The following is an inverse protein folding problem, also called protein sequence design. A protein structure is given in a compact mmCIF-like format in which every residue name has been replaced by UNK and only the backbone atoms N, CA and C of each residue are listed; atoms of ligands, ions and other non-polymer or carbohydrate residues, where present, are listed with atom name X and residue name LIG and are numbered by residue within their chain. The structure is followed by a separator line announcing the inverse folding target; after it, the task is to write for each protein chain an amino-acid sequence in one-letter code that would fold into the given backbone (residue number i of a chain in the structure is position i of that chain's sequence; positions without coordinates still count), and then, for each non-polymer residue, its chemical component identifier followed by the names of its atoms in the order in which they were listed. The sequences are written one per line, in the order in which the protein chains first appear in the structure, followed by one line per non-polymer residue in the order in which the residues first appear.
data_IF_162397707781
#
_entry.id   IF_162397707781
#
_cell.length_a   1.000
_cell.length_b   1.000
_cell.length_c   1.000
_cell.angle_alpha   90.00
_cell.angle_beta   90.00
_cell.angle_gamma   90.00
#
_symmetry.space_group_name_H-M   'P 1'
#
loop_
_entity.id
_entity.type
_entity.pdbx_description
1 polymer ?
#
# COMPACT_ATOMS: atom_id res chain seq x y z
N UNK A 1 -9.48 -30.57 -24.18
CA UNK A 1 -10.30 -30.44 -22.91
C UNK A 1 -9.51 -30.84 -21.74
N UNK A 2 -9.53 -31.82 -21.72
CA UNK A 2 -8.63 -32.11 -20.32
C UNK A 2 -7.46 -30.58 -19.94
N UNK A 3 -6.84 -29.99 -20.88
CA UNK A 3 -5.74 -29.31 -20.32
C UNK A 3 -6.21 -27.65 -20.26
N UNK A 4 -7.50 -27.27 -20.41
CA UNK A 4 -8.10 -26.31 -20.10
C UNK A 4 -8.87 -26.62 -19.25
N UNK A 5 -9.56 -27.78 -18.72
CA UNK A 5 -9.71 -27.68 -17.44
C UNK A 5 -9.05 -28.28 -16.47
N UNK A 6 -7.94 -28.89 -16.37
CA UNK A 6 -6.72 -29.05 -14.93
C UNK A 6 -6.41 -27.29 -15.05
N UNK A 7 -6.78 -26.78 -16.02
CA UNK A 7 -6.09 -24.84 -15.73
C UNK A 7 -7.19 -24.44 -15.12
N UNK A 8 -8.15 -24.34 -15.39
CA UNK A 8 -9.45 -24.33 -14.24
C UNK A 8 -9.91 -24.19 -13.18
N UNK A 9 -9.44 -25.90 -12.86
CA UNK A 9 -9.54 -26.53 -11.54
C UNK A 9 -8.07 -26.03 -11.05
N UNK A 10 -6.64 -25.75 -11.30
CA UNK A 10 -5.80 -24.94 -10.64
C UNK A 10 -6.09 -23.79 -10.78
N UNK A 11 -7.01 -22.96 -11.34
CA UNK A 11 -7.02 -21.80 -10.78
C UNK A 11 -7.59 -21.51 -9.77
N UNK A 12 -8.95 -22.53 -9.60
CA UNK A 12 -10.04 -22.18 -8.84
C UNK A 12 -9.45 -22.25 -7.45
N UNK A 13 -8.02 -22.87 -6.74
CA UNK A 13 -7.40 -23.21 -5.62
C UNK A 13 -6.30 -22.18 -5.49
N UNK A 14 -6.32 -20.69 -6.60
CA UNK A 14 -5.09 -20.05 -6.03
C UNK A 14 -5.54 -18.38 -5.51
N UNK A 15 -4.93 -18.69 -4.31
CA UNK A 15 -6.01 -17.58 -3.29
C UNK A 15 -5.19 -16.39 -3.77
N UNK A 16 -5.98 -15.18 -3.97
CA UNK A 16 -4.99 -14.16 -4.08
C UNK A 16 -5.72 -12.74 -3.49
N UNK A 17 -4.68 -12.35 -2.59
CA UNK A 17 -5.13 -11.21 -1.82
C UNK A 17 -4.64 -9.66 -2.51
N UNK A 18 -5.46 -8.77 -1.95
CA UNK A 18 -5.66 -7.53 -2.74
C UNK A 18 -4.68 -6.48 -1.46
N UNK A 19 -3.86 -5.91 -1.40
CA UNK A 19 -3.18 -4.91 -0.20
C UNK A 19 -2.46 -3.76 -0.72
N UNK A 20 -3.02 -2.98 0.51
CA UNK A 20 -2.57 -1.60 -0.05
C UNK A 20 -2.48 -0.64 1.49
N UNK A 21 -1.16 -0.21 1.36
CA UNK A 21 -1.08 0.85 3.17
C UNK A 21 -1.18 1.85 2.84
N UNK A 22 -1.35 2.19 4.42
CA UNK A 22 -1.37 4.15 4.31
C UNK A 22 -0.16 4.27 5.06
N UNK A 23 0.53 5.31 5.52
CA UNK A 23 1.79 5.89 6.26
C UNK A 23 1.99 6.90 6.42
N UNK A 24 2.48 7.29 7.83
CA UNK A 24 2.89 8.91 8.24
C UNK A 24 4.12 8.80 8.54
N UNK A 25 4.36 9.97 8.44
CA UNK A 25 5.90 10.61 8.90
C UNK A 25 6.46 10.71 10.35
N UNK A 26 7.36 10.88 10.60
CA UNK A 26 7.43 10.80 12.47
C UNK A 26 7.44 12.52 12.22
N UNK A 27 7.64 12.99 13.35
CA UNK A 27 7.45 14.45 14.10
C UNK A 27 9.25 15.08 13.45
N UNK A 28 9.23 15.55 12.62
CA UNK A 28 10.30 16.24 12.11
C UNK A 28 10.78 16.80 13.45
N UNK A 29 10.34 17.46 14.50
CA UNK A 29 11.00 18.36 15.17
C UNK A 29 11.41 17.29 16.76
N UNK A 30 10.78 16.26 16.73
CA UNK A 30 10.91 15.38 17.16
C UNK A 30 12.80 14.13 16.83
N UNK A 31 13.00 14.62 15.87
CA UNK A 31 14.16 13.47 15.39
C UNK A 31 15.29 14.18 15.85
N UNK A 32 16.67 13.75 16.03
CA UNK A 32 17.77 13.64 16.46
C UNK A 32 17.98 14.60 15.58
N UNK A 33 19.26 15.65 16.29
CA UNK A 33 19.86 16.63 15.30
C UNK A 33 20.66 16.21 13.95
N UNK A 34 21.50 15.05 14.40
CA UNK A 34 22.48 14.18 13.17
C UNK A 34 21.36 13.98 12.02
N UNK A 35 19.75 13.19 12.19
CA UNK A 35 18.86 12.65 11.60
C UNK A 35 19.01 14.22 10.99
N UNK A 36 18.10 15.06 11.38
CA UNK A 36 17.84 16.43 10.80
C UNK A 36 18.53 16.71 10.00
N UNK A 37 19.74 17.01 10.39
CA UNK A 37 20.85 17.91 9.46
C UNK A 37 21.03 16.62 8.30
N UNK A 38 21.38 15.52 8.20
CA UNK A 38 21.21 14.27 6.73
C UNK A 38 20.40 14.88 6.04
N UNK A 39 18.94 15.00 6.16
CA UNK A 39 17.60 14.95 5.84
C UNK A 39 17.50 16.39 5.08
N UNK A 40 18.49 17.48 5.83
CA UNK A 40 17.98 18.42 5.55
C UNK A 40 19.08 19.30 4.38
N UNK A 41 20.56 18.51 4.58
CA UNK A 41 21.91 18.45 4.02
C UNK A 41 21.58 19.45 2.01
N UNK A 42 20.96 18.55 1.31
CA UNK A 42 19.88 18.80 0.31
C UNK A 42 19.92 20.30 0.01
N UNK A 43 18.80 20.56 1.07
CA UNK A 43 18.19 21.50 0.78
C UNK A 43 18.95 22.98 1.51
N UNK A 44 20.04 22.76 2.24
CA UNK A 44 20.72 23.71 2.99
C UNK A 44 21.57 24.25 1.56
N UNK A 45 22.49 22.76 0.50
CA UNK A 45 23.01 23.55 -0.56
C UNK A 45 22.48 24.02 -2.05
N UNK A 46 21.63 23.51 -2.03
CA UNK A 46 20.63 24.12 -3.32
C UNK A 46 19.52 25.25 -3.46
N UNK A 47 18.62 25.66 -2.00
CA UNK A 47 18.00 26.47 -2.08
C UNK A 47 19.12 27.75 -2.04
N UNK A 48 18.49 28.43 -2.88
CA UNK A 48 19.44 29.69 -3.44
C UNK A 48 18.32 31.22 -2.59
N UNK A 49 17.55 30.94 -1.59
CA UNK A 49 16.94 31.80 -0.84
C UNK A 49 16.34 31.10 0.58
N UNK A 50 16.04 31.98 1.63
CA UNK A 50 15.20 31.85 2.89
C UNK A 50 14.27 31.07 2.17
N UNK A 51 13.09 31.54 1.00
CA UNK A 51 11.77 31.33 1.20
C UNK A 51 11.85 30.03 0.49
N UNK A 52 12.78 29.19 -0.40
CA UNK A 52 13.02 28.30 -1.11
C UNK A 52 13.43 27.18 0.11
N UNK A 53 14.13 27.62 0.79
CA UNK A 53 14.31 26.90 1.88
C UNK A 53 13.65 26.41 3.17
N UNK A 54 12.39 27.19 2.79
CA UNK A 54 10.89 26.91 3.49
C UNK A 54 10.52 26.15 3.02
N UNK A 55 10.26 25.99 1.55
CA UNK A 55 9.48 25.23 0.54
C UNK A 55 9.86 23.98 0.73
N UNK A 56 10.86 23.93 0.39
CA UNK A 56 11.50 22.54 0.45
C UNK A 56 11.87 21.65 1.55
N UNK A 57 11.74 22.20 2.52
CA UNK A 57 11.41 22.03 4.36
C UNK A 57 10.09 21.29 4.44
N UNK A 58 9.36 22.03 4.07
CA UNK A 58 7.79 21.67 4.24
C UNK A 58 7.62 20.55 3.67
N UNK A 59 7.99 20.61 2.23
CA UNK A 59 7.65 19.37 1.58
C UNK A 59 8.64 18.02 1.97
N UNK A 60 10.02 18.47 2.39
CA UNK A 60 10.21 17.01 2.99
C UNK A 60 9.19 16.66 4.67
N UNK A 61 9.17 17.72 5.27
CA UNK A 61 8.20 17.09 6.06
C UNK A 61 6.86 16.37 5.73
N UNK A 62 6.67 16.64 4.42
CA UNK A 62 5.22 15.79 4.48
C UNK A 62 5.96 14.66 3.52
N UNK A 63 7.00 14.58 3.15
CA UNK A 63 8.05 13.39 2.64
C UNK A 63 8.04 12.83 3.28
N UNK A 64 8.09 12.47 5.12
CA UNK A 64 8.74 11.93 5.65
C UNK A 64 7.91 10.99 5.89
N UNK A 65 6.87 10.00 5.90
CA UNK A 65 5.67 8.96 5.58
C UNK A 65 6.25 8.89 4.62
N UNK A 66 6.78 8.75 3.12
CA UNK A 66 7.01 8.17 2.05
C UNK A 66 8.79 7.04 2.31
N UNK A 67 9.06 7.01 3.16
CA UNK A 67 10.26 6.17 3.53
C UNK A 67 9.67 5.46 4.70
N UNK A 68 10.07 4.09 4.81
CA UNK A 68 10.53 3.69 5.93
C UNK A 68 11.19 3.51 6.80
N UNK A 69 12.02 4.52 6.84
CA UNK A 69 13.27 4.68 7.99
C UNK A 69 12.59 6.31 8.67
N UNK A 70 11.64 6.90 8.09
CA UNK A 70 11.06 7.80 8.67
C UNK A 70 9.98 7.87 8.79
N UNK A 71 8.96 7.10 8.45
CA UNK A 71 7.61 6.88 8.51
C UNK A 71 7.25 5.57 9.09
N UNK A 72 6.01 5.77 9.38
CA UNK A 72 5.19 4.36 9.98
C UNK A 72 4.23 3.97 9.46
N UNK A 73 3.60 2.83 9.31
CA UNK A 73 2.46 1.98 8.58
C UNK A 73 1.32 2.34 10.13
N UNK A 74 0.47 3.00 9.37
CA UNK A 74 -1.27 3.25 10.01
C UNK A 74 -1.99 2.38 9.63
N UNK A 75 -2.03 2.05 8.15
CA UNK A 75 -3.29 1.27 8.09
C UNK A 75 -2.98 0.21 7.46
N UNK A 76 -3.27 -1.25 7.11
CA UNK A 76 -2.76 -2.03 5.99
C UNK A 76 -4.41 -2.81 5.49
N UNK A 77 -4.48 -2.08 4.39
CA UNK A 77 -5.45 -3.31 3.93
C UNK A 77 -5.30 -4.87 3.25
N UNK A 78 -6.02 -5.48 3.51
CA UNK A 78 -6.15 -6.92 2.85
C UNK A 78 -7.32 -7.33 2.75
N UNK A 79 -7.84 -7.38 0.90
CA UNK A 79 -9.09 -7.90 0.47
C UNK A 79 -8.51 -9.64 -0.31
N UNK A 80 -9.50 -10.31 0.48
CA UNK A 80 -9.55 -11.55 -0.23
C UNK A 80 -10.44 -11.41 -1.81
N UNK A 81 -9.40 -11.46 -3.43
CA UNK A 81 -9.81 -10.98 -4.27
C UNK A 81 -10.74 -11.81 -4.92
N UNK A 82 -11.22 -13.21 -4.40
CA UNK A 82 -12.30 -14.22 -4.72
C UNK A 82 -13.48 -13.60 -3.91
N UNK A 83 -13.47 -13.67 -2.74
CA UNK A 83 -14.56 -13.57 -2.14
C UNK A 83 -15.08 -12.11 -1.89
N UNK A 84 -14.15 -10.72 -2.37
CA UNK A 84 -13.90 -9.25 -2.17
C UNK A 84 -15.03 -9.24 -0.52
N UNK A 85 -14.65 -10.04 0.31
CA UNK A 85 -14.26 -9.58 1.85
C UNK A 85 -12.79 -9.70 2.44
N UNK A 86 -12.56 -8.95 3.38
CA UNK A 86 -11.29 -8.41 3.84
C UNK A 86 -11.19 -7.93 5.04
N UNK A 87 -10.24 -7.26 5.45
CA UNK A 87 -9.64 -6.25 6.84
C UNK A 87 -9.27 -5.45 6.47
N UNK A 88 -9.30 -4.05 7.35
CA UNK A 88 -8.33 -3.48 7.22
C UNK A 88 -8.00 -3.03 8.85
N UNK A 89 -6.76 -3.31 9.14
CA UNK A 89 -5.81 -3.43 10.19
C UNK A 89 -5.62 -1.71 10.72
N UNK A 90 -5.74 -1.08 11.50
CA UNK A 90 -5.27 0.33 11.63
C UNK A 90 -4.78 1.08 13.02
N UNK A 91 -4.28 1.86 12.94
CA UNK A 91 -3.38 2.13 14.09
C UNK A 91 -4.74 3.26 14.84
N UNK A 92 -4.72 3.10 15.86
CA UNK A 92 -5.62 4.50 16.65
C UNK A 92 -5.20 5.10 18.19
N UNK A 93 -3.77 5.59 18.67
CA UNK A 93 -3.37 5.67 19.50
C UNK A 93 -4.02 6.61 20.61
N UNK A 94 -4.20 6.24 21.56
CA UNK A 94 -5.30 6.59 22.93
C UNK A 94 -6.79 6.42 22.43
N UNK A 95 -7.04 6.00 21.83
CA UNK A 95 -8.37 4.95 21.14
C UNK A 95 -8.49 3.63 21.82
N UNK A 96 -9.83 3.02 22.22
CA UNK A 96 -9.86 2.39 22.17
C UNK A 96 -11.36 2.19 21.34
N UNK A 97 -11.14 1.29 20.28
CA UNK A 97 -12.56 1.18 19.06
C UNK A 97 -13.00 -0.17 19.21
N UNK A 98 -14.14 -0.72 19.51
CA UNK A 98 -14.89 -1.73 18.93
C UNK A 98 -14.22 -2.39 17.75
N UNK A 99 -14.60 -3.27 17.58
CA UNK A 99 -14.35 -4.10 16.15
C UNK A 99 -15.53 -3.66 15.50
N UNK A 100 -15.50 -3.29 14.24
CA UNK A 100 -16.45 -2.68 13.17
C UNK A 100 -16.34 -3.77 12.24
N UNK A 101 -17.55 -4.03 11.80
CA UNK A 101 -17.59 -4.90 10.06
C UNK A 101 -19.04 -4.32 9.41
N UNK A 102 -18.10 -3.72 8.11
CA UNK A 102 -18.91 -2.75 7.38
C UNK A 102 -19.00 -3.11 5.71
N UNK A 103 -19.86 -3.57 5.15
CA UNK A 103 -20.24 -4.29 3.67
C UNK A 103 -18.93 -5.37 3.32
N UNK A 104 -18.56 -6.16 4.03
CA UNK A 104 -18.00 -7.17 4.11
C UNK A 104 -15.90 -7.15 4.49
N UNK A 105 -16.16 -5.94 5.16
CA UNK A 105 -14.91 -5.43 5.37
C UNK A 105 -14.38 -5.43 6.89
N UNK A 106 -13.84 -6.14 8.03
CA UNK A 106 -13.49 -5.50 9.32
C UNK A 106 -12.43 -4.81 9.57
N UNK A 107 -12.96 -3.74 10.38
CA UNK A 107 -12.14 -2.78 10.75
C UNK A 107 -11.33 -3.21 12.38
N UNK A 108 -10.11 -2.90 12.56
CA UNK A 108 -9.85 -3.61 13.59
C UNK A 108 -8.83 -3.20 13.63
N UNK A 109 -8.66 -2.27 15.36
CA UNK A 109 -7.58 -1.51 15.70
C UNK A 109 -6.54 -2.09 16.12
N UNK A 110 -5.51 -2.26 15.52
CA UNK A 110 -3.91 -2.95 16.05
C UNK A 110 -3.12 -1.51 15.80
N UNK A 111 -1.66 -1.84 16.66
CA UNK A 111 -0.07 -1.33 16.84
C UNK A 111 0.12 -1.70 15.34
N UNK A 112 1.37 -0.97 14.89
CA UNK A 112 1.65 -1.22 13.82
C UNK A 112 2.31 -2.50 13.87
N UNK A 113 3.39 -3.08 14.89
CA UNK A 113 3.74 -4.34 14.99
C UNK A 113 3.01 -5.73 14.97
N UNK A 114 1.70 -5.39 15.70
CA UNK A 114 0.46 -6.53 15.40
C UNK A 114 -0.14 -6.38 13.97
N UNK A 115 -0.38 -5.08 13.51
CA UNK A 115 -0.55 -5.06 11.56
C UNK A 115 0.01 -5.57 11.27
N UNK A 116 1.53 -6.11 10.64
CA UNK A 116 2.80 -6.38 10.71
C UNK A 116 2.71 -8.06 10.70
N UNK A 117 2.95 -8.59 11.99
CA UNK A 117 2.17 -10.27 12.44
C UNK A 117 1.28 -10.47 11.60
N UNK A 118 0.02 -9.63 12.15
CA UNK A 118 -1.22 -10.34 11.08
C UNK A 118 -1.14 -10.26 9.69
N UNK A 119 -0.62 -9.31 8.84
CA UNK A 119 0.09 -9.26 7.54
C UNK A 119 0.55 -10.53 7.14
N UNK A 120 1.46 -10.67 8.07
CA UNK A 120 2.51 -11.87 7.38
C UNK A 120 2.00 -13.44 7.59
N UNK A 121 1.47 -13.16 8.65
CA UNK A 121 0.07 -14.34 9.19
C UNK A 121 -0.92 -15.00 8.31
N UNK A 122 -1.39 -13.76 7.55
CA UNK A 122 -2.56 -13.90 6.39
C UNK A 122 -2.06 -13.91 5.22
N UNK A 123 -0.84 -13.77 5.47
CA UNK A 123 0.10 -13.89 3.62
C UNK A 123 0.32 -15.15 3.35
N UNK A 124 0.40 -16.06 4.79
CA UNK A 124 1.07 -17.73 4.33
C UNK A 124 -0.40 -18.35 3.55
N UNK A 125 -1.39 -18.08 3.46
CA UNK A 125 -2.77 -18.62 2.82
C UNK A 125 -3.36 -18.18 1.55
N UNK A 126 -1.73 -17.15 0.83
CA UNK A 126 -2.03 -16.39 -0.18
C UNK A 126 -1.13 -17.04 -1.06
N UNK A 127 -1.20 -16.81 -2.55
CA UNK A 127 0.02 -16.92 -3.26
C UNK A 127 0.35 -15.94 -4.85
N UNK A 128 -0.94 -15.04 -4.59
CA UNK A 128 -1.12 -14.36 -5.03
C UNK A 128 -1.34 -13.01 -4.51
N UNK A 129 -0.62 -11.70 -4.80
CA UNK A 129 -0.21 -10.53 -4.04
C UNK A 129 -0.54 -9.66 -5.11
N UNK A 130 -2.03 -8.92 -4.96
CA UNK A 130 -1.99 -7.54 -5.61
C UNK A 130 -1.98 -6.03 -5.67
N UNK A 131 -1.49 -5.01 -6.00
CA UNK A 131 -1.67 -3.99 -5.39
C UNK A 131 -1.61 -3.21 -6.71
N UNK A 132 -1.44 -1.89 -6.36
CA UNK A 132 -1.22 -0.43 -7.32
C UNK A 132 -0.16 0.06 -6.65
N UNK A 133 0.61 0.29 -7.80
CA UNK A 133 2.30 0.50 -7.24
C UNK A 133 3.05 0.26 -6.57
N UNK A 134 2.62 -0.76 -6.13
CA UNK A 134 2.77 -1.61 -4.58
C UNK A 134 4.43 -1.67 -4.66
N UNK A 135 5.64 -2.40 -5.81
CA UNK A 135 6.46 -2.43 -5.64
C UNK A 135 7.64 -1.56 -5.62
N UNK A 136 6.90 -0.47 -5.65
CA UNK A 136 7.75 0.85 -5.85
C UNK A 136 7.19 1.77 -4.21
N UNK A 137 6.57 1.22 -3.21
CA UNK A 137 6.09 1.48 -2.12
C UNK A 137 5.65 0.57 -0.96
N UNK A 138 4.84 -0.02 -1.02
CA UNK A 138 3.89 -0.98 0.04
C UNK A 138 4.80 -1.79 0.43
N UNK A 139 5.50 -2.83 -0.78
CA UNK A 139 6.19 -3.94 -0.69
C UNK A 139 7.50 -3.96 0.07
N UNK A 140 8.18 -2.73 -0.22
CA UNK A 140 9.20 -2.27 0.71
C UNK A 140 8.98 -1.91 1.36
N UNK A 141 8.02 -1.29 1.81
CA UNK A 141 7.44 -0.36 2.90
C UNK A 141 7.40 -1.68 4.64
N UNK A 142 6.65 -2.66 4.04
CA UNK A 142 6.09 -3.74 4.86
C UNK A 142 7.33 -4.29 4.97
N UNK A 143 8.42 -4.29 4.45
CA UNK A 143 9.05 -5.85 4.52
C UNK A 143 10.72 -5.06 5.46
N UNK A 144 10.91 -3.91 5.33
CA UNK A 144 11.70 -2.91 5.61
C UNK A 144 11.47 -2.62 7.03
N UNK A 145 10.36 -2.47 7.36
CA UNK A 145 9.45 -1.55 8.79
C UNK A 145 9.06 -3.11 9.65
N UNK A 146 9.03 -4.38 8.84
CA UNK A 146 8.92 -5.54 9.37
C UNK A 146 10.63 -5.94 9.96
N UNK A 147 11.72 -5.39 9.31
CA UNK A 147 12.77 -5.71 9.87
C UNK A 147 13.39 -4.81 10.85
N UNK A 148 13.23 -3.60 10.65
CA UNK A 148 12.66 -2.27 11.96
C UNK A 148 12.63 -3.01 13.27
N UNK A 149 11.15 -3.32 13.23
CA UNK A 149 10.41 -3.70 14.29
C UNK A 149 10.64 -5.02 14.49
N UNK A 150 11.20 -6.09 14.11
CA UNK A 150 11.91 -7.52 14.81
C UNK A 150 10.39 -8.10 14.05
N UNK A 151 10.05 -8.02 13.11
CA UNK A 151 8.75 -9.23 12.26
C UNK A 151 9.43 -9.67 11.49
N UNK A 152 9.17 -11.01 11.42
CA UNK A 152 10.01 -11.72 10.15
C UNK A 152 8.89 -11.58 9.10
N UNK A 153 9.41 -11.60 7.60
CA UNK A 153 8.69 -11.75 6.47
C UNK A 153 8.48 -13.14 6.38
N UNK A 154 7.19 -13.75 5.60
CA UNK A 154 7.07 -15.02 5.82
C UNK A 154 7.17 -15.08 4.13
N UNK A 155 6.90 -14.27 2.98
CA UNK A 155 6.95 -14.03 1.86
C UNK A 155 7.85 -13.43 1.49
N UNK A 156 8.45 -13.71 0.51
CA UNK A 156 9.86 -12.53 -0.37
C UNK A 156 8.94 -12.11 -1.82
N UNK A 157 8.09 -10.71 -1.56
CA UNK A 157 7.35 -10.37 -2.19
C UNK A 157 7.91 -9.17 -3.35
N UNK A 158 9.32 -9.60 -3.38
CA UNK A 158 9.99 -8.13 -3.81
C UNK A 158 10.84 -8.84 -5.06
N UNK A 159 10.61 -10.11 -4.91
CA UNK A 159 11.64 -11.48 -5.95
C UNK A 159 11.17 -10.94 -7.20
N UNK A 160 12.44 -10.37 -8.35
CA UNK A 160 12.36 -10.17 -9.17
C UNK A 160 11.20 -9.35 -9.97
N UNK A 161 11.84 -8.53 -11.06
CA UNK A 161 10.43 -7.58 -11.43
C UNK A 161 9.06 -8.08 -12.27
N UNK A 162 9.83 -9.01 -13.12
CA UNK A 162 9.10 -9.26 -14.08
C UNK A 162 8.14 -10.70 -13.38
N UNK A 163 6.69 -11.02 -14.07
CA UNK A 163 6.01 -12.35 -13.28
C UNK A 163 7.00 -13.40 -13.06
N UNK A 164 7.56 -13.45 -14.31
CA UNK A 164 7.90 -15.06 -14.61
C UNK A 164 9.41 -15.11 -13.63
N UNK A 165 9.63 -14.31 -13.25
CA UNK A 165 10.89 -14.25 -12.26
C UNK A 165 10.44 -14.51 -10.62
N UNK A 166 9.03 -14.29 -10.47
CA UNK A 166 8.60 -14.46 -9.39
C UNK A 166 8.26 -15.46 -8.67
N UNK A 167 8.56 -16.05 -6.96
CA UNK A 167 8.26 -17.68 -6.65
C UNK A 167 6.77 -17.40 -7.10
N UNK A 168 6.25 -18.65 -7.39
CA UNK A 168 4.68 -19.29 -7.68
C UNK A 168 4.04 -19.03 -6.56
N UNK A 169 4.43 -19.63 -4.88
CA UNK A 169 3.75 -19.19 -3.50
C UNK A 169 3.64 -17.66 -3.46
N UNK A 170 4.67 -16.96 -4.34
CA UNK A 170 4.26 -15.53 -3.62
C UNK A 170 4.61 -14.69 -4.98
N UNK A 171 3.60 -14.57 -5.96
CA UNK A 171 3.59 -13.79 -6.87
C UNK A 171 2.67 -12.54 -6.55
N UNK A 172 3.72 -11.66 -6.82
CA UNK A 172 3.56 -10.28 -7.00
C UNK A 172 2.78 -9.56 -8.33
N UNK A 173 1.94 -9.20 -8.10
CA UNK A 173 0.77 -8.16 -9.13
C UNK A 173 1.07 -6.77 -9.21
N UNK A 174 2.03 -6.08 -10.05
CA UNK A 174 1.98 -4.78 -9.24
C UNK A 174 1.05 -4.12 -10.70
N UNK A 175 -0.01 -3.75 -10.60
CA UNK A 175 -0.85 -3.07 -11.52
C UNK A 175 -0.20 -2.01 -12.23
N UNK A 176 0.40 -0.80 -11.54
CA UNK A 176 0.87 -0.11 -12.22
C UNK A 176 1.92 -0.38 -12.99
N UNK A 177 2.75 -1.67 -13.13
CA UNK A 177 3.62 -2.05 -13.90
C UNK A 177 3.14 -2.90 -14.72
N UNK A 178 2.43 -3.62 -14.62
CA UNK A 178 1.51 -4.35 -15.77
C UNK A 178 0.62 -3.85 -17.09
N UNK A 179 0.08 -2.83 -15.99
CA UNK A 179 -0.77 -1.65 -16.78
C UNK A 179 0.30 -0.35 -18.17
N UNK A 180 1.03 -0.64 -17.77
CA UNK A 180 2.42 0.68 -18.04
C UNK A 180 2.67 -0.58 -19.23
N UNK A 181 3.02 -1.78 -19.01
CA UNK A 181 3.45 -2.92 -20.08
C UNK A 181 5.28 -2.71 -18.99
N UNK A 182 5.36 -2.56 -18.13
CA UNK A 182 6.65 -2.10 -17.23
C UNK A 182 7.53 -0.64 -17.77
N UNK A 183 6.65 0.37 -18.30
CA UNK A 183 7.13 1.55 -18.77
C UNK A 183 7.01 1.84 -19.54
N UNK A 184 6.31 1.11 -21.10
CA UNK A 184 5.93 1.24 -22.63
C UNK A 184 5.57 2.23 -22.43
N UNK A 185 4.22 2.44 -21.15
CA UNK A 185 3.22 3.71 -20.85
C UNK A 185 3.94 5.07 -20.93
N UNK A 186 4.33 6.00 -21.54
CA UNK A 186 4.99 7.24 -21.23
C UNK A 186 4.82 8.11 -19.87
N UNK A 187 3.57 8.23 -19.79
CA UNK A 187 3.11 8.59 -18.45
C UNK A 187 2.38 7.85 -17.51
N UNK A 188 2.86 7.54 -16.59
CA UNK A 188 2.49 6.69 -15.69
C UNK A 188 0.99 7.27 -14.93
N UNK A 189 -0.46 6.46 -14.91
CA UNK A 189 -1.22 7.43 -14.06
C UNK A 189 -1.19 6.82 -12.85
N UNK A 190 -1.55 7.30 -11.91
CA UNK A 190 -1.91 6.72 -10.80
C UNK A 190 -3.62 5.92 -10.50
N UNK A 191 -4.01 5.57 -9.85
CA UNK A 191 -4.82 4.38 -9.64
C UNK A 191 -6.27 5.08 -9.58
N UNK A 192 -6.38 6.64 -9.59
CA UNK A 192 -7.59 7.56 -9.65
C UNK A 192 -7.37 7.38 -11.26
N UNK A 193 -6.78 7.81 -12.01
CA UNK A 193 -6.56 8.10 -13.31
C UNK A 193 -7.14 6.72 -14.18
N UNK A 194 -6.40 5.95 -13.89
CA UNK A 194 -6.74 4.02 -14.29
C UNK A 194 -8.24 3.16 -13.93
N UNK A 195 -8.40 4.05 -12.77
CA UNK A 195 -10.32 3.47 -12.27
C UNK A 195 -11.13 4.41 -13.12
N UNK A 196 -10.91 5.85 -13.10
CA UNK A 196 -11.79 6.58 -14.43
C UNK A 196 -11.67 6.55 -15.82
N UNK A 197 -10.47 5.97 -16.26
CA UNK A 197 -10.59 5.12 -17.95
C UNK A 197 -11.20 3.82 -17.92
N UNK A 198 -10.87 3.01 -16.92
CA UNK A 198 -11.43 1.39 -16.80
C UNK A 198 -13.17 1.69 -16.43
N UNK A 199 -13.98 2.84 -16.27
CA UNK A 199 -15.18 2.92 -15.60
C UNK A 199 -15.30 2.40 -14.19
N UNK A 200 -14.36 2.33 -13.12
CA UNK A 200 -14.24 2.03 -11.67
C UNK A 200 -14.59 3.38 -11.04
N UNK A 201 -15.88 3.09 -10.08
CA UNK A 201 -15.82 4.14 -9.08
C UNK A 201 -13.89 4.64 -8.36
N UNK A 202 -14.24 5.58 -8.31
CA UNK A 202 -12.31 6.08 -7.77
C UNK A 202 -12.52 6.27 -6.33
N UNK A 203 -11.02 6.16 -5.48
CA UNK A 203 -11.35 5.69 -4.19
C UNK A 203 -10.82 6.77 -3.92
N UNK A 204 -10.58 8.38 -4.42
CA UNK A 204 -11.03 9.47 -4.37
C UNK A 204 -12.44 10.04 -4.75
N UNK A 205 -13.57 9.42 -4.65
CA UNK A 205 -15.14 10.05 -4.60
C UNK A 205 -15.72 10.65 -2.92
N UNK A 206 -14.83 10.51 -2.10
CA UNK A 206 -14.88 10.59 -1.11
C UNK A 206 -14.14 11.77 -0.58
N UNK A 207 -13.67 12.30 -1.34
CA UNK A 207 -12.60 13.39 -1.30
C UNK A 207 -11.23 13.81 -0.23
N UNK A 208 -10.38 12.22 0.23
CA UNK A 208 -9.56 12.13 0.51
C UNK A 208 -8.50 11.92 -0.03
N UNK A 209 -7.17 12.04 -0.21
CA UNK A 209 -6.15 11.84 -0.87
C UNK A 209 -5.17 11.06 -0.06
N UNK A 210 -4.19 10.69 -0.68
CA UNK A 210 -2.87 9.74 0.23
C UNK A 210 -2.42 11.44 1.03
N UNK A 211 -2.09 11.87 0.53
CA UNK A 211 -1.71 13.54 1.14
C UNK A 211 -2.42 14.18 2.54
N UNK A 212 -3.72 13.90 2.43
CA UNK A 212 -4.23 13.93 3.94
C UNK A 212 -4.12 13.00 5.18
N UNK A 213 -3.32 12.00 4.72
CA UNK A 213 -3.26 10.68 5.60
C UNK A 213 -3.01 11.21 6.78
N UNK A 214 -1.75 12.09 6.58
CA UNK A 214 -1.04 12.69 7.52
C UNK A 214 -1.62 13.70 8.60
N UNK A 215 -2.37 14.52 8.19
CA UNK A 215 -3.19 15.46 8.43
C UNK A 215 -4.62 14.98 9.40
N UNK A 216 -5.01 13.80 8.54
CA UNK A 216 -6.06 13.26 9.19
C UNK A 216 -5.29 12.08 10.59
N UNK A 217 -4.37 11.65 10.75
CA UNK A 217 -3.64 11.12 11.97
C UNK A 217 -3.32 11.97 12.46
N UNK A 218 -2.87 13.73 12.86
CA UNK A 218 -2.59 14.35 13.54
C UNK A 218 -4.07 14.76 14.08
N UNK A 219 -4.91 15.04 13.40
CA UNK A 219 -6.75 15.11 14.17
C UNK A 219 -7.16 14.07 14.43
N UNK A 220 -6.62 12.68 14.77
CA UNK A 220 -7.06 11.50 15.21
C UNK A 220 -8.29 11.02 14.61
N UNK A 221 -8.36 11.17 13.03
CA UNK A 221 -9.68 10.36 12.48
C UNK A 221 -9.17 9.58 11.98
N UNK A 222 -8.71 8.06 12.62
CA UNK A 222 -7.79 6.97 12.63
C UNK A 222 -8.95 5.93 11.37
N UNK A 223 -9.84 5.79 11.44
CA UNK A 223 -11.44 5.40 11.10
C UNK A 223 -11.36 5.82 9.42
N UNK A 224 -11.23 7.23 9.69
CA UNK A 224 -11.36 7.80 8.05
C UNK A 224 -10.38 7.39 7.25
N UNK A 225 -8.97 6.90 7.97
CA UNK A 225 -7.95 6.65 7.03
C UNK A 225 -8.55 5.41 6.79
N UNK A 226 -8.54 4.75 7.70
CA UNK A 226 -8.89 2.23 7.25
C UNK A 226 -10.12 3.13 6.52
N UNK A 227 -10.92 4.02 6.09
CA UNK A 227 -12.14 3.73 5.03
C UNK A 227 -11.84 4.08 4.09
N UNK A 228 -10.45 5.49 3.50
CA UNK A 228 -10.29 5.61 2.40
C UNK A 228 -9.33 4.18 1.81
N UNK A 229 -8.35 3.78 2.66
CA UNK A 229 -7.95 2.20 2.39
C UNK A 229 -8.46 1.40 1.88
N UNK A 230 -9.78 1.19 2.09
CA UNK A 230 -10.72 0.33 1.07
C UNK A 230 -11.30 0.83 0.46
N UNK A 231 -11.14 2.27 -0.13
CA UNK A 231 -11.42 2.72 -1.59
C UNK A 231 -10.12 1.96 -2.13
N UNK A 232 -8.77 2.19 -1.84
CA UNK A 232 -7.76 1.72 -2.77
C UNK A 232 -7.97 0.47 -3.16
N UNK A 233 -7.77 -0.64 -1.59
CA UNK A 233 -8.11 -2.17 -2.31
C UNK A 233 -9.38 -2.46 -2.98
N UNK A 234 -10.34 -2.01 -2.89
CA UNK A 234 -11.46 -2.50 -4.04
C UNK A 234 -11.40 -1.72 -5.19
N UNK A 235 -10.91 -0.61 -5.41
CA UNK A 235 -10.74 -0.10 -6.84
C UNK A 235 -9.23 -0.82 -7.90
N UNK A 236 -7.79 -1.21 -6.89
CA UNK A 236 -7.00 -2.03 -7.05
C UNK A 236 -8.06 -3.50 -7.79
N UNK A 237 -8.73 -4.48 -6.69
CA UNK A 237 -9.36 -5.77 -7.39
C UNK A 237 -9.92 -5.18 -8.47
N UNK A 238 -10.94 -4.56 -8.64
CA UNK A 238 -11.83 -4.08 -9.80
C UNK A 238 -10.80 -4.00 -11.24
N UNK A 239 -10.04 -3.51 -10.72
CA UNK A 239 -9.03 -3.01 -11.96
C UNK A 239 -7.96 -4.14 -12.26
N UNK A 240 -7.70 -5.37 -11.42
CA UNK A 240 -7.14 -6.44 -11.41
C UNK A 240 -8.17 -7.29 -12.15
N UNK A 241 -9.52 -7.40 -11.86
CA UNK A 241 -10.41 -8.23 -13.03
C UNK A 241 -10.24 -7.92 -14.28
N UNK A 242 -10.40 -6.60 -14.68
CA UNK A 242 -10.09 -6.08 -15.73
C UNK A 242 -8.94 -5.83 -17.05
N UNK A 243 -8.00 -6.44 -15.78
CA UNK A 243 -6.17 -6.55 -16.20
C UNK A 243 -6.26 -7.90 -16.15
N UNK A 244 -7.12 -8.82 -15.64
CA UNK A 244 -6.92 -10.62 -15.87
C UNK A 244 -7.64 -10.80 -17.12
N UNK A 245 -8.81 -10.49 -17.25
CA UNK A 245 -10.28 -10.61 -18.15
C UNK A 245 -9.49 -10.35 -19.80
N UNK A 246 -8.79 -9.43 -20.24
CA UNK A 246 -8.26 -8.25 -21.16
C UNK A 246 -6.74 -8.16 -21.34
N UNK A 247 -6.03 -8.20 -20.50
CA UNK A 247 -4.48 -7.78 -21.01
C UNK A 247 -3.55 -8.93 -19.81
N UNK A 248 -4.18 -10.29 -19.66
CA UNK A 248 -3.17 -11.59 -19.51
C UNK A 248 -2.99 -12.14 -20.48
N UNK A 249 -1.81 -12.61 -20.78
CA UNK A 249 -1.93 -13.08 -21.55
C UNK A 249 -1.01 -14.77 -21.23
#
# INVERSE_FOLDING_TARGET
MERFYARILIMSTIHKLVTDIETVGEDFEALDKTTRENLTRWIKRDADSDNEYKLALDDLKTGLGFSPLTGEIVAIGALDCQKNEGAVYYQAPGQRNAELKEDGITFKQMTEVEMLRKFWELAEHYQVFITFNGRAFDMPFLMIRSAILGVRPTKDLMRGRYLYQNNPDSLHIDLAEQLSFYGAVRRKGNLHLWSRAFGIPSPKSGGVTGDDVGPLFKKKKFLEIAKYNVGDIRATRELYLKWEEYLQF
#
